data_IF_488354642371
#
_entry.id   IF_488354642371
#
_cell.length_a   1.000
_cell.length_b   1.000
_cell.length_c   1.000
_cell.angle_alpha   90.00
_cell.angle_beta   90.00
_cell.angle_gamma   90.00
#
_symmetry.space_group_name_H-M   'P 1'
#
loop_
_entity.id
_entity.type
_entity.pdbx_description
1 polymer ?
#
# COMPACT_ATOMS: atom_id res chain seq x y z
N UNK A 1 5.42 -16.41 6.69
CA UNK A 1 5.37 -15.95 7.93
C UNK A 1 4.93 -14.26 7.72
N UNK A 2 3.79 -13.58 7.77
CA UNK A 2 3.64 -12.17 7.39
C UNK A 2 4.01 -11.73 8.75
N UNK A 3 5.19 -10.96 8.77
CA UNK A 3 6.23 -10.21 9.54
C UNK A 3 5.09 -9.03 9.95
N UNK A 4 3.80 -8.91 9.95
CA UNK A 4 2.80 -7.52 9.84
C UNK A 4 2.64 -7.08 11.05
N UNK A 5 3.60 -6.28 11.42
CA UNK A 5 3.67 -5.28 13.00
C UNK A 5 2.33 -4.51 12.80
N UNK A 6 1.71 -3.69 12.16
CA UNK A 6 0.60 -3.05 12.34
C UNK A 6 -0.19 -3.14 10.44
N UNK A 7 -1.32 -3.33 10.92
CA UNK A 7 -2.17 -3.76 9.89
C UNK A 7 -3.71 -2.16 10.45
N UNK A 8 -3.60 -1.87 9.07
CA UNK A 8 -4.61 -0.71 9.06
C UNK A 8 -6.06 -1.22 8.16
N UNK A 9 -7.27 -1.03 8.55
CA UNK A 9 -8.82 -1.45 7.76
C UNK A 9 -8.95 0.04 7.48
N UNK A 10 -9.98 0.37 6.70
CA UNK A 10 -10.97 1.57 6.47
C UNK A 10 -11.93 0.20 5.25
N UNK A 11 -12.88 0.78 5.85
CA UNK A 11 -14.17 0.06 5.38
C UNK A 11 -15.41 1.03 5.41
N UNK A 12 -16.74 0.40 4.78
CA UNK A 12 -18.17 1.24 4.79
C UNK A 12 -18.80 -0.41 5.74
N UNK A 13 -19.18 -0.15 6.18
CA UNK A 13 -20.73 -0.50 7.15
C UNK A 13 -22.05 0.18 6.21
N UNK A 14 -23.18 -0.25 5.90
CA UNK A 14 -24.17 0.54 5.54
C UNK A 14 -23.88 1.78 4.51
N UNK A 15 -23.58 2.71 5.42
CA UNK A 15 -22.88 4.18 4.95
C UNK A 15 -22.19 5.05 5.63
N UNK A 16 -21.69 4.11 6.25
CA UNK A 16 -20.95 5.35 7.51
C UNK A 16 -19.15 4.34 7.20
N UNK A 17 -18.23 5.49 7.17
CA UNK A 17 -16.90 4.84 7.33
C UNK A 17 -16.27 4.62 8.51
N UNK A 18 -15.92 3.19 8.01
CA UNK A 18 -15.16 2.73 9.71
C UNK A 18 -13.40 2.43 9.42
N UNK A 19 -12.45 2.40 10.56
CA UNK A 19 -11.54 2.33 10.20
C UNK A 19 -10.55 2.21 11.42
N UNK A 20 -9.64 1.39 11.27
CA UNK A 20 -9.23 0.44 13.03
C UNK A 20 -7.97 0.12 12.78
N UNK A 21 -6.61 0.21 13.27
CA UNK A 21 -5.31 -0.14 13.19
C UNK A 21 -5.21 -1.47 14.52
N UNK A 22 -4.70 -2.77 14.02
CA UNK A 22 -4.57 -3.46 14.99
C UNK A 22 -2.80 -3.40 14.76
N UNK A 23 -2.11 -3.94 15.77
CA UNK A 23 -0.79 -3.62 16.13
C UNK A 23 -0.23 -4.84 16.75
N UNK A 24 0.69 -5.87 16.60
CA UNK A 24 1.55 -6.76 16.97
C UNK A 24 2.56 -6.59 17.70
N UNK A 25 2.64 -6.50 18.92
CA UNK A 25 3.50 -6.61 20.19
C UNK A 25 4.17 -7.84 20.54
N UNK A 26 5.62 -7.98 20.94
CA UNK A 26 5.82 -8.94 21.45
C UNK A 26 5.94 -10.61 21.58
N UNK A 27 6.35 -11.38 22.73
CA UNK A 27 6.59 -12.40 23.03
C UNK A 27 5.93 -12.57 24.03
N UNK A 28 4.83 -12.98 24.96
CA UNK A 28 3.87 -13.45 23.90
C UNK A 28 3.15 -12.26 23.11
N UNK A 29 2.80 -13.13 21.65
CA UNK A 29 2.06 -12.08 20.59
C UNK A 29 0.78 -11.28 21.53
N UNK A 30 0.41 -9.83 21.72
CA UNK A 30 -0.31 -9.27 21.93
C UNK A 30 -0.70 -8.56 20.92
N UNK A 31 -1.60 -8.47 20.47
CA UNK A 31 -2.73 -7.18 19.47
C UNK A 31 -3.42 -6.31 20.02
N UNK A 32 -2.98 -5.12 19.92
CA UNK A 32 -3.67 -3.82 20.33
C UNK A 32 -4.62 -3.68 19.43
N UNK A 33 -6.08 -2.85 19.33
CA UNK A 33 -6.82 -2.65 18.30
C UNK A 33 -6.88 -1.49 18.58
N UNK A 34 -7.29 -0.25 17.63
CA UNK A 34 -7.56 1.26 17.56
C UNK A 34 -8.29 1.19 16.88
N UNK A 35 -9.21 2.47 17.11
CA UNK A 35 -9.97 3.53 16.54
C UNK A 35 -9.10 4.36 15.95
N UNK A 36 -9.49 4.62 14.65
CA UNK A 36 -9.02 5.17 14.12
C UNK A 36 -9.89 6.65 13.50
N UNK A 37 -8.98 7.79 12.97
CA UNK A 37 -10.10 8.77 12.58
C UNK A 37 -9.31 8.80 11.03
N UNK A 38 -9.86 9.41 9.82
CA UNK A 38 -8.60 10.32 9.02
C UNK A 38 -9.22 11.60 9.38
N UNK A 39 -8.12 12.78 8.49
CA UNK A 39 -7.65 13.92 8.81
C UNK A 39 -7.82 14.01 7.10
N UNK A 40 -8.10 15.31 6.61
CA UNK A 40 -9.69 16.44 7.54
C UNK A 40 -10.90 15.70 7.77
N UNK A 41 -11.45 14.15 6.71
CA UNK A 41 -12.59 13.56 6.54
C UNK A 41 -12.00 12.05 6.45
N UNK A 42 -13.05 11.09 6.55
CA UNK A 42 -12.55 10.17 5.56
C UNK A 42 -13.13 10.23 3.69
N UNK A 43 -13.86 10.78 3.63
CA UNK A 43 -14.33 11.47 2.19
C UNK A 43 -13.56 11.70 1.74
N UNK A 44 -12.76 12.78 2.26
CA UNK A 44 -11.26 13.50 1.90
C UNK A 44 -10.23 12.48 1.83
N UNK A 45 -9.99 11.60 2.23
CA UNK A 45 -8.88 10.42 2.17
C UNK A 45 -9.14 9.95 1.05
N UNK A 46 -10.61 9.03 0.88
CA UNK A 46 -11.30 8.54 -0.15
C UNK A 46 -11.20 9.12 -1.61
N UNK A 47 -11.32 10.88 -1.62
CA UNK A 47 -11.09 11.13 -2.69
C UNK A 47 -9.74 11.17 -3.04
N UNK A 48 -8.79 11.14 -2.18
CA UNK A 48 -6.86 11.41 -2.57
C UNK A 48 -6.59 9.90 -2.94
N UNK A 49 -7.76 8.77 -2.06
CA UNK A 49 -7.34 7.45 -2.79
C UNK A 49 -7.59 6.95 -4.45
N UNK A 50 -8.96 7.96 -4.79
CA UNK A 50 -9.61 7.97 -6.52
C UNK A 50 -8.64 8.47 -6.80
N UNK A 51 -7.77 9.64 -6.93
CA UNK A 51 -6.85 10.37 -7.58
C UNK A 51 -5.74 9.82 -7.93
N UNK A 52 -5.23 8.65 -6.94
CA UNK A 52 -3.88 7.67 -7.21
C UNK A 52 -4.74 6.31 -7.84
N UNK A 53 -5.63 6.35 -8.62
CA UNK A 53 -6.23 4.97 -9.31
C UNK A 53 -6.86 4.02 -8.28
N UNK A 54 -6.80 3.89 -6.93
CA UNK A 54 -7.59 2.66 -6.18
C UNK A 54 -8.24 2.01 -6.83
N UNK A 55 -8.87 2.35 -7.84
CA UNK A 55 -10.25 1.48 -8.05
C UNK A 55 -9.65 0.55 -9.89
N UNK A 56 -9.11 1.29 -10.17
CA UNK A 56 -8.48 0.76 -11.45
C UNK A 56 -7.05 0.49 -11.58
N UNK A 57 -5.83 0.13 -10.78
CA UNK A 57 -5.14 -0.46 -10.33
C UNK A 57 -5.23 -1.92 -11.14
N UNK A 58 -3.85 -1.90 -11.28
CA UNK A 58 -4.33 -3.29 -12.08
C UNK A 58 -4.05 -4.55 -10.76
N UNK A 59 -4.02 -5.93 -11.33
CA UNK A 59 -3.69 -6.85 -10.50
C UNK A 59 -2.17 -6.67 -10.60
N UNK A 60 -1.15 -7.33 -9.28
CA UNK A 60 0.10 -7.27 -9.37
C UNK A 60 1.40 -8.04 -10.55
N UNK A 61 0.30 -8.93 -10.79
CA UNK A 61 1.02 -9.79 -11.76
C UNK A 61 1.52 -9.25 -13.18
N UNK A 62 0.15 -8.30 -13.20
CA UNK A 62 -0.13 -7.71 -14.72
C UNK A 62 1.07 -6.91 -14.85
N UNK A 63 1.69 -6.29 -13.55
CA UNK A 63 2.86 -5.28 -13.76
C UNK A 63 4.34 -5.94 -13.74
N UNK A 64 4.16 -7.34 -13.29
CA UNK A 64 5.45 -7.66 -13.83
C UNK A 64 5.93 -7.23 -15.65
N UNK A 65 5.16 -7.35 -16.38
CA UNK A 65 5.74 -7.50 -18.22
C UNK A 65 6.18 -5.68 -18.04
N UNK A 66 5.54 -4.55 -17.27
CA UNK A 66 6.36 -3.48 -17.30
C UNK A 66 7.56 -3.07 -16.36
N UNK A 67 7.01 -4.15 -15.53
CA UNK A 67 8.62 -3.82 -14.59
C UNK A 67 9.99 -4.75 -15.04
N UNK A 68 10.06 -4.44 -15.99
CA UNK A 68 11.29 -4.87 -16.88
C UNK A 68 12.29 -4.02 -17.16
N UNK A 69 13.73 -3.91 -16.96
CA UNK A 69 14.54 -3.14 -17.56
C UNK A 69 15.95 -3.48 -18.32
N UNK A 70 15.85 -3.46 -19.01
CA UNK A 70 16.93 -4.62 -20.15
C UNK A 70 17.63 -3.21 -20.03
N UNK A 71 19.30 -3.80 -20.00
CA UNK A 71 20.65 -3.12 -19.95
C UNK A 71 21.87 -3.32 -20.82
N UNK A 72 21.99 -4.25 -21.55
CA UNK A 72 22.37 -4.48 -22.69
C UNK A 72 21.59 -5.99 -23.33
N UNK A 73 21.47 -5.11 -24.71
CA UNK A 73 21.32 -6.15 -26.02
C UNK A 73 22.36 -6.78 -26.80
N UNK A 74 23.38 -7.75 -26.35
CA UNK A 74 23.87 -8.12 -27.27
C UNK A 74 23.94 -8.28 -28.56
N UNK A 75 25.12 -8.48 -29.74
CA UNK A 75 24.90 -8.54 -31.32
C UNK A 75 23.97 -9.57 -31.44
N UNK A 76 24.06 -10.93 -30.76
CA UNK A 76 23.07 -12.10 -31.16
C UNK A 76 21.96 -11.92 -30.64
N UNK A 77 21.62 -10.55 -29.79
CA UNK A 77 20.04 -10.62 -30.02
C UNK A 77 19.70 -10.82 -28.01
N UNK A 78 20.90 -11.51 -27.26
CA UNK A 78 20.74 -11.54 -25.85
C UNK A 78 20.21 -10.66 -25.06
N UNK A 79 19.31 -10.63 -24.36
CA UNK A 79 18.62 -9.21 -23.26
C UNK A 79 19.25 -9.67 -21.72
N UNK A 80 20.13 -8.77 -21.22
CA UNK A 80 20.18 -8.54 -20.10
C UNK A 80 19.34 -7.65 -18.76
N UNK A 81 18.65 -8.24 -18.29
CA UNK A 81 17.44 -7.44 -17.09
C UNK A 81 18.06 -7.44 -15.83
N UNK A 82 18.02 -6.06 -15.70
CA UNK A 82 18.42 -5.71 -14.74
C UNK A 82 17.48 -5.65 -13.23
N UNK A 83 17.55 -6.36 -12.40
CA UNK A 83 16.55 -6.09 -11.34
C UNK A 83 16.76 -5.69 -9.91
N UNK A 84 16.08 -5.45 -9.08
CA UNK A 84 16.59 -4.72 -7.95
C UNK A 84 15.93 -5.66 -6.52
N UNK A 85 16.56 -5.63 -5.65
CA UNK A 85 16.33 -6.31 -4.17
C UNK A 85 16.56 -5.55 -3.53
N UNK A 86 15.32 -5.16 -2.39
CA UNK A 86 15.44 -4.34 -1.19
C UNK A 86 15.38 -4.81 -0.31
N UNK A 87 16.18 -4.79 0.82
CA UNK A 87 16.68 -5.45 2.35
C UNK A 87 16.48 -4.32 3.30
N UNK A 88 15.88 -3.02 3.44
CA UNK A 88 15.87 -2.46 4.56
C UNK A 88 15.06 -2.78 5.14
N UNK A 89 13.73 -3.45 5.22
CA UNK A 89 13.17 -4.13 6.05
C UNK A 89 11.67 -3.73 6.37
N UNK A 90 11.28 -2.88 5.51
CA UNK A 90 10.06 -2.24 4.69
C UNK A 90 9.72 -3.02 4.23
N UNK A 91 8.27 -3.47 3.99
CA UNK A 91 7.19 -3.96 3.05
C UNK A 91 6.02 -3.47 3.62
N UNK A 92 4.93 -3.61 2.70
CA UNK A 92 3.93 -3.10 2.16
C UNK A 92 2.91 -3.82 1.72
N UNK A 93 1.94 -4.47 2.12
CA UNK A 93 0.61 -5.09 1.24
C UNK A 93 -0.39 -3.87 1.83
N UNK A 94 -0.71 -3.75 0.24
CA UNK A 94 -2.48 -3.47 0.01
C UNK A 94 -3.52 -4.29 -0.10
N UNK A 95 -4.18 -4.22 0.39
CA UNK A 95 -5.70 -5.07 -0.13
C UNK A 95 -6.76 -4.18 -0.32
N UNK A 96 -7.45 -4.41 -1.61
CA UNK A 96 -8.53 -3.71 -2.27
C UNK A 96 -9.43 -4.35 -2.12
N UNK A 97 -10.78 -4.25 -1.93
CA UNK A 97 -11.75 -4.71 -2.44
C UNK A 97 -12.96 -3.67 -2.63
N UNK A 98 -13.28 -3.41 -4.28
CA UNK A 98 -14.18 -2.41 -4.56
C UNK A 98 -14.76 -3.22 -5.12
N UNK A 99 -16.38 -3.04 -5.24
CA UNK A 99 -17.65 -3.70 -6.38
C UNK A 99 -16.97 -5.54 -5.73
N UNK A 100 -17.14 -6.00 -7.22
CA UNK A 100 -16.56 -7.24 -7.54
C UNK A 100 -15.14 -7.54 -7.46
N UNK A 101 -14.92 -6.45 -7.68
CA UNK A 101 -12.90 -6.83 -7.72
C UNK A 101 -12.38 -6.50 -6.60
N UNK A 102 -11.49 -8.06 -6.45
CA UNK A 102 -10.43 -7.92 -4.83
C UNK A 102 -8.74 -7.74 -5.99
N UNK A 103 -7.50 -7.16 -5.28
CA UNK A 103 -6.68 -6.99 -5.43
C UNK A 103 -5.60 -6.91 -4.22
N UNK A 104 -4.28 -7.27 -4.31
CA UNK A 104 -3.03 -7.38 -3.40
C UNK A 104 -2.24 -6.88 -3.96
N UNK A 105 -1.79 -5.92 -3.42
CA UNK A 105 -0.25 -5.50 -3.74
C UNK A 105 0.37 -5.23 -2.86
N UNK A 106 1.86 -5.63 -3.15
CA UNK A 106 2.89 -6.22 -1.90
C UNK A 106 4.32 -5.57 -2.82
N UNK A 107 4.70 -4.94 -2.10
CA UNK A 107 6.38 -4.80 -2.16
C UNK A 107 7.28 -4.50 -0.87
N UNK A 108 8.69 -4.84 -0.96
CA UNK A 108 9.91 -4.27 -0.42
C UNK A 108 9.91 -3.15 -0.51
N UNK A 109 9.50 -2.10 0.13
CA UNK A 109 9.72 -0.71 0.01
C UNK A 109 9.53 0.33 -1.03
N UNK A 110 8.22 0.47 -1.03
CA UNK A 110 7.11 0.92 -2.42
C UNK A 110 7.81 1.96 -3.32
N UNK A 111 8.42 3.00 -2.43
CA UNK A 111 9.51 4.06 -3.08
C UNK A 111 10.85 3.59 -4.13
N UNK A 112 11.50 2.97 -3.38
CA UNK A 112 13.03 2.30 -4.32
C UNK A 112 12.43 1.36 -5.06
N UNK A 113 10.94 0.92 -5.34
CA UNK A 113 10.64 0.33 -6.71
C UNK A 113 10.00 1.20 -7.58
N UNK A 114 9.14 2.37 -6.91
CA UNK A 114 8.85 3.43 -7.82
C UNK A 114 10.17 4.20 -8.62
N UNK A 115 11.24 4.31 -8.31
CA UNK A 115 12.23 4.97 -8.40
C UNK A 115 13.02 4.35 -9.37
N UNK A 116 13.33 3.25 -9.04
CA UNK A 116 13.48 2.04 -10.11
C UNK A 116 12.68 1.81 -11.66
N UNK A 117 11.73 1.66 -11.45
CA UNK A 117 10.99 1.22 -12.66
C UNK A 117 10.05 2.75 -12.51
N UNK A 118 10.87 3.88 -13.13
CA UNK A 118 10.30 5.30 -12.83
C UNK A 118 9.18 5.43 -14.06
N UNK A 119 9.24 4.31 -15.46
CA UNK A 119 8.23 4.34 -16.68
C UNK A 119 6.91 3.83 -16.14
N UNK A 120 7.05 3.06 -15.03
CA UNK A 120 5.19 2.08 -14.29
C UNK A 120 4.70 3.47 -13.24
N UNK A 121 3.68 3.87 -14.27
CA UNK A 121 3.13 5.02 -13.01
C UNK A 121 2.07 4.11 -12.13
N UNK A 122 1.74 2.78 -12.42
CA UNK A 122 1.07 2.39 -11.38
C UNK A 122 1.54 1.99 -9.89
N UNK A 123 2.88 1.87 -9.82
CA UNK A 123 4.26 2.05 -8.76
C UNK A 123 4.16 3.21 -7.69
N UNK A 124 4.36 4.01 -8.87
CA UNK A 124 3.89 5.80 -8.25
C UNK A 124 2.06 6.07 -7.18
N UNK A 125 1.74 5.40 -8.76
CA UNK A 125 0.29 5.32 -7.35
C UNK A 125 0.19 4.54 -6.32
N UNK A 126 0.60 3.12 -6.49
CA UNK A 126 0.50 2.59 -5.03
C UNK A 126 1.22 3.04 -3.81
N UNK A 127 2.60 3.88 -4.45
CA UNK A 127 3.29 4.85 -3.50
C UNK A 127 2.24 5.86 -2.69
N UNK A 128 2.33 6.63 -3.53
CA UNK A 128 0.71 7.73 -3.45
C UNK A 128 -0.64 6.80 -2.01
N UNK A 129 -1.25 6.20 -2.42
CA UNK A 129 -2.03 5.10 -1.73
C UNK A 129 -0.97 4.70 -0.19
N UNK A 130 -0.22 4.23 -0.31
CA UNK A 130 0.25 4.14 0.83
C UNK A 130 0.67 5.39 1.94
N UNK A 131 1.21 6.44 1.00
CA UNK A 131 1.68 7.83 1.82
C UNK A 131 0.53 8.64 2.24
N UNK A 132 -0.88 7.96 1.24
CA UNK A 132 -2.44 8.70 2.02
C UNK A 132 -2.99 7.84 3.02
N UNK A 133 -2.33 6.91 3.35
CA UNK A 133 -3.02 5.96 4.36
C UNK A 133 -2.22 6.65 5.55
N UNK A 134 -0.65 6.93 5.76
CA UNK A 134 0.01 7.33 6.24
C UNK A 134 0.21 8.57 6.70
N UNK A 135 -0.31 9.89 6.06
CA UNK A 135 -0.75 10.95 6.20
C UNK A 135 -2.23 11.40 7.06
N UNK A 136 -2.94 10.75 6.67
CA UNK A 136 -4.34 11.12 6.50
C UNK A 136 -5.17 9.56 7.90
N UNK A 137 -4.86 8.86 8.28
CA UNK A 137 -5.06 8.13 9.03
C UNK A 137 -4.28 8.69 10.27
N UNK A 138 -5.38 8.52 11.49
CA UNK A 138 -4.57 8.60 12.36
C UNK A 138 -5.64 7.86 13.96
N UNK A 139 -4.63 7.28 14.73
CA UNK A 139 -5.67 7.00 16.05
C UNK A 139 -6.44 8.10 16.63
N UNK A 140 -7.44 7.41 16.84
CA UNK A 140 -8.42 8.64 17.60
C UNK A 140 -8.00 8.67 19.25
N UNK A 141 -7.71 10.19 19.52
CA UNK A 141 -7.22 10.12 20.74
C UNK A 141 -8.37 10.01 21.58
N UNK A 142 -8.85 9.37 22.62
CA UNK A 142 -9.99 9.45 23.42
C UNK A 142 -9.62 11.02 24.43
N UNK A 143 -10.51 12.28 24.32
CA UNK A 143 -10.17 13.44 25.19
C UNK A 143 -10.83 12.67 26.38
N UNK A 144 -10.22 12.53 27.22
CA UNK A 144 -10.61 12.43 28.82
C UNK A 144 -11.23 13.76 29.07
N UNK A 145 -12.57 14.16 29.02
CA UNK A 145 -13.36 15.30 29.29
C UNK A 145 -13.40 15.16 31.09
N UNK A 146 -12.37 15.73 31.56
CA UNK A 146 -12.66 16.09 32.65
C UNK A 146 -13.53 17.08 33.21
#
# INVERSE_FOLDING_TARGET
>A
MSNTKTLRRLYIVDTTWNAVEFNEWNKPVKINKYKLRAIPSFDSLFLQLLSHNIVTLPNQSDLKSKMRKDVQVTADGDTTERKIHVMDGESYTVEIKIGGKFRVYQFDNPDSYSKFYDNVTELKDYLNIVQTFDKFLQRKVLSFQN
#
